data_IF_146749133414
#
_entry.id   IF_146749133414
#
_cell.length_a   1.000
_cell.length_b   1.000
_cell.length_c   1.000
_cell.angle_alpha   90.00
_cell.angle_beta   90.00
_cell.angle_gamma   90.00
#
_symmetry.space_group_name_H-M   'P 1'
#
loop_
_entity.id
_entity.type
_entity.pdbx_description
1 polymer ?
#
# COMPACT_ATOMS: atom_id res chain seq x y z
N UNK A 1 -13.36 -8.98 -19.22
CA UNK A 1 -14.16 -9.80 -18.08
C UNK A 1 -13.36 -10.16 -16.90
N UNK A 2 -12.84 -8.77 -15.72
CA UNK A 2 -12.40 -9.16 -14.84
C UNK A 2 -12.56 -7.97 -13.65
N UNK A 3 -13.37 -7.62 -13.58
CA UNK A 3 -14.01 -6.58 -12.38
C UNK A 3 -13.84 -6.59 -11.64
N UNK A 4 -14.01 -7.58 -11.00
CA UNK A 4 -14.13 -7.83 -9.51
C UNK A 4 -13.07 -9.02 -9.14
N UNK A 5 -11.71 -8.57 -9.06
CA UNK A 5 -10.44 -9.47 -8.75
C UNK A 5 -10.93 -8.92 -7.53
N UNK A 6 -10.73 -10.00 -6.24
CA UNK A 6 -10.39 -9.43 -5.04
C UNK A 6 -8.83 -8.26 -5.11
N UNK A 7 -8.70 -7.50 -4.36
CA UNK A 7 -7.30 -6.57 -4.04
C UNK A 7 -5.78 -7.85 -3.77
N UNK A 8 -5.88 -8.53 -2.85
CA UNK A 8 -4.85 -9.87 -2.87
C UNK A 8 -4.39 -10.10 -3.91
N UNK A 9 -5.37 -10.47 -4.52
CA UNK A 9 -5.56 -11.77 -5.69
C UNK A 9 -4.82 -11.05 -7.24
N UNK A 10 -5.03 -9.46 -7.01
CA UNK A 10 -4.56 -8.82 -8.11
C UNK A 10 -3.38 -8.36 -7.55
N UNK A 11 -2.53 -8.65 -6.39
CA UNK A 11 -1.16 -8.42 -6.38
C UNK A 11 -0.60 -9.57 -6.34
N UNK A 12 -1.30 -10.81 -6.09
CA UNK A 12 -0.50 -11.84 -6.59
C UNK A 12 -0.26 -12.39 -7.45
N UNK A 13 -1.49 -11.96 -8.63
CA UNK A 13 -0.80 -12.34 -10.39
C UNK A 13 -0.43 -11.13 -11.10
N UNK A 14 -0.45 -9.75 -10.17
CA UNK A 14 1.04 -9.10 -10.59
C UNK A 14 2.37 -9.29 -10.29
N UNK A 15 2.14 -9.94 -9.29
CA UNK A 15 3.66 -10.34 -8.11
C UNK A 15 4.17 -11.80 -8.66
N UNK A 16 4.97 -12.17 -8.13
CA UNK A 16 5.51 -13.72 -7.81
C UNK A 16 5.06 -14.37 -6.48
N UNK A 17 4.23 -13.90 -5.47
CA UNK A 17 3.69 -14.32 -4.29
C UNK A 17 3.00 -15.58 -4.88
N UNK A 18 2.97 -16.01 -4.19
CA UNK A 18 2.06 -17.62 -3.76
C UNK A 18 0.87 -17.75 -3.01
N UNK A 19 1.37 -17.29 -2.24
CA UNK A 19 -0.14 -17.45 -1.33
C UNK A 19 -0.71 -15.72 -0.52
N UNK A 20 -1.60 -15.97 -0.29
CA UNK A 20 -2.68 -14.61 -0.15
C UNK A 20 -1.95 -14.03 1.60
N UNK A 21 -1.51 -14.97 1.92
CA UNK A 21 -0.80 -14.33 3.44
C UNK A 21 0.67 -13.57 2.90
N UNK A 22 1.30 -13.97 2.31
CA UNK A 22 2.58 -12.98 1.35
C UNK A 22 2.15 -11.98 1.28
N UNK A 23 1.17 -11.80 0.25
CA UNK A 23 0.41 -10.79 -0.51
C UNK A 23 -0.01 -9.68 0.81
N UNK A 24 -0.74 -10.10 1.50
CA UNK A 24 -1.55 -9.05 2.80
C UNK A 24 -0.30 -8.78 3.37
N UNK A 25 0.82 -9.47 3.84
CA UNK A 25 1.92 -9.27 5.24
C UNK A 25 2.71 -7.66 4.02
N UNK A 26 2.85 -8.17 2.54
CA UNK A 26 3.17 -7.26 1.79
C UNK A 26 2.79 -6.09 1.74
N UNK A 27 1.50 -6.38 1.15
CA UNK A 27 0.67 -4.68 1.31
C UNK A 27 0.70 -4.17 2.48
N UNK A 28 0.54 -4.79 3.64
CA UNK A 28 0.37 -4.18 5.08
C UNK A 28 2.15 -3.34 5.33
N UNK A 29 2.96 -3.96 4.94
CA UNK A 29 4.69 -3.44 4.46
C UNK A 29 4.09 -1.86 3.90
N UNK A 30 4.04 -2.29 2.85
CA UNK A 30 4.03 -0.81 2.09
C UNK A 30 3.11 -0.17 2.44
N UNK A 31 1.62 -0.16 2.39
CA UNK A 31 1.16 0.60 3.08
C UNK A 31 1.58 1.75 4.51
N UNK A 32 1.96 0.96 5.55
CA UNK A 32 2.46 1.27 6.31
C UNK A 32 3.59 2.79 5.77
N UNK A 33 4.69 2.18 5.02
CA UNK A 33 5.85 2.79 4.81
C UNK A 33 4.83 4.17 3.96
N UNK A 34 4.58 4.00 3.05
CA UNK A 34 3.41 4.83 2.29
C UNK A 34 2.71 5.92 3.26
N UNK A 35 2.15 5.50 4.67
CA UNK A 35 1.47 6.59 5.82
C UNK A 35 2.27 7.01 6.36
N UNK A 36 3.32 6.32 6.46
CA UNK A 36 4.53 7.52 7.19
C UNK A 36 4.92 8.46 6.70
N UNK A 37 4.97 8.84 5.35
CA UNK A 37 5.33 9.44 4.18
C UNK A 37 4.65 10.63 3.24
N UNK A 38 3.15 10.29 3.81
CA UNK A 38 2.34 10.82 3.23
C UNK A 38 1.64 12.19 4.73
N UNK A 39 1.00 13.18 4.13
CA UNK A 39 0.17 13.81 5.91
C UNK A 39 -0.82 13.14 6.30
N UNK A 40 -1.52 13.43 7.66
CA UNK A 40 -2.85 12.41 8.05
C UNK A 40 -3.99 12.35 7.09
N UNK A 41 -4.62 14.36 6.23
CA UNK A 41 -4.94 14.00 5.74
C UNK A 41 -5.24 13.55 4.50
N UNK A 42 -4.11 13.35 3.84
CA UNK A 42 -3.95 12.52 2.74
C UNK A 42 -4.38 11.27 2.87
N UNK A 43 -3.72 10.46 4.52
CA UNK A 43 -3.61 9.23 4.41
C UNK A 43 -5.18 8.80 4.59
N UNK A 44 -6.23 10.05 5.24
CA UNK A 44 -7.90 9.82 5.79
C UNK A 44 -8.30 9.97 4.56
N UNK A 45 -7.86 10.79 3.19
CA UNK A 45 -9.25 10.68 2.14
C UNK A 45 -8.16 9.63 1.32
N UNK A 46 -7.13 9.09 1.22
CA UNK A 46 -6.85 7.54 0.74
C UNK A 46 -7.53 6.59 1.43
N UNK A 47 -7.92 6.36 2.69
CA UNK A 47 -8.72 5.41 3.53
C UNK A 47 -9.99 5.23 3.20
N UNK A 48 -10.59 6.77 2.59
CA UNK A 48 -11.89 6.76 2.42
C UNK A 48 -12.30 6.79 0.64
N UNK A 49 -11.01 6.73 -0.22
CA UNK A 49 -11.16 6.36 -1.64
C UNK A 49 -11.22 4.71 -1.47
N UNK A 50 -10.53 4.34 -0.95
CA UNK A 50 -10.49 2.58 -0.69
C UNK A 50 -11.21 2.12 0.00
N UNK A 51 -12.25 2.38 0.35
CA UNK A 51 -13.92 2.13 1.35
C UNK A 51 -15.01 1.99 0.18
N UNK A 52 -14.64 2.60 -0.86
CA UNK A 52 -16.31 3.05 -1.30
C UNK A 52 -16.83 1.52 -2.49
N UNK A 53 -15.80 0.54 -2.57
CA UNK A 53 -16.50 -0.42 -3.84
C UNK A 53 -16.36 -1.72 -3.36
N UNK A 54 -16.04 -2.69 -2.04
CA UNK A 54 -16.16 -3.92 -1.79
C UNK A 54 -17.37 -4.24 -1.26
N UNK A 55 -19.05 -5.22 -1.65
CA UNK A 55 -19.49 -6.19 -1.17
C UNK A 55 -19.06 -7.36 -0.69
N UNK A 56 -18.63 -7.83 0.26
CA UNK A 56 -17.73 -9.18 1.08
C UNK A 56 -16.37 -9.36 0.13
N UNK A 57 -15.81 -8.84 0.74
CA UNK A 57 -14.40 -9.86 1.10
C UNK A 57 -13.71 -9.80 2.57
N UNK A 58 -13.57 -10.82 3.33
CA UNK A 58 -13.51 -11.10 5.43
C UNK A 58 -12.65 -10.05 5.68
N UNK A 59 -11.84 -9.12 4.29
CA UNK A 59 -10.88 -8.28 5.15
C UNK A 59 -10.96 -6.84 4.16
N UNK A 60 -11.91 -6.00 4.69
CA UNK A 60 -11.85 -4.64 3.49
C UNK A 60 -10.29 -4.17 3.47
N UNK A 61 -10.13 -3.99 2.32
CA UNK A 61 -8.97 -2.82 1.51
C UNK A 61 -8.25 -1.85 2.76
N UNK A 62 -9.93 -0.94 2.76
CA UNK A 62 -9.47 0.09 4.27
C UNK A 62 -8.47 -0.55 5.28
N UNK A 63 -9.09 -2.10 5.26
CA UNK A 63 -8.50 -2.67 6.90
C UNK A 63 -6.92 -2.86 6.80
N UNK A 64 -6.15 -3.25 5.50
CA UNK A 64 -5.35 -3.33 4.92
C UNK A 64 -4.32 -2.24 5.47
N UNK A 65 -5.42 -1.05 4.73
CA UNK A 65 -4.25 0.39 5.10
C UNK A 65 -4.78 0.79 6.11
N UNK A 66 -5.35 0.73 7.34
CA UNK A 66 -5.33 0.94 8.95
C UNK A 66 -4.69 0.07 9.43
N UNK A 67 -4.54 -1.20 9.37
CA UNK A 67 -4.66 -2.00 10.15
C UNK A 67 -2.35 -1.76 10.49
N UNK A 68 -2.51 -1.21 11.46
CA UNK A 68 -1.62 -1.18 12.90
C UNK A 68 -2.38 -1.17 14.11
N UNK A 69 -2.93 -2.42 14.50
CA UNK A 69 -3.72 -2.39 15.66
C UNK A 69 -5.38 -2.47 15.60
N UNK A 70 -6.16 -3.83 15.99
CA UNK A 70 -7.68 -4.15 15.84
C UNK A 70 -7.95 -3.12 17.36
N UNK A 71 -7.13 -2.62 18.09
CA UNK A 71 -7.70 -1.39 18.81
C UNK A 71 -7.00 -0.02 18.80
N UNK A 72 -7.92 0.88 18.10
CA UNK A 72 -7.66 2.63 17.91
C UNK A 72 -9.00 2.59 17.12
N UNK A 73 -10.06 2.79 18.41
CA UNK A 73 -11.24 3.67 18.13
C UNK A 73 -10.91 5.04 17.94
N UNK A 74 -10.74 5.48 17.12
CA UNK A 74 -10.36 7.14 17.14
C UNK A 74 -8.48 7.39 16.56
N UNK A 75 -8.22 7.93 15.36
CA UNK A 75 -6.71 8.10 15.11
C UNK A 75 -6.27 9.31 15.82
N UNK A 76 -5.18 8.79 16.36
CA UNK A 76 -4.33 9.88 17.15
C UNK A 76 -2.53 9.87 17.42
N UNK A 77 -2.10 8.33 17.41
CA UNK A 77 -0.87 8.12 17.42
C UNK A 77 0.09 7.11 16.55
N UNK A 78 0.03 7.04 15.57
CA UNK A 78 0.82 6.01 14.63
C UNK A 78 1.60 6.74 13.34
N UNK A 79 1.34 7.87 12.57
CA UNK A 79 1.74 8.37 11.98
C UNK A 79 2.40 9.35 12.50
N UNK A 80 3.36 9.71 11.94
CA UNK A 80 4.84 10.96 12.65
C UNK A 80 3.86 12.10 12.18
N UNK A 81 3.79 12.79 13.51
CA UNK A 81 3.36 14.25 13.42
C UNK A 81 3.59 14.82 12.19
N UNK A 82 4.65 14.43 11.56
CA UNK A 82 5.04 15.27 10.17
C UNK A 82 5.30 14.25 9.20
N UNK A 83 4.99 13.99 8.10
CA UNK A 83 5.69 13.28 6.52
C UNK A 83 7.33 12.68 6.57
N UNK A 84 7.94 11.49 6.83
CA UNK A 84 9.47 11.05 6.88
C UNK A 84 9.66 11.51 5.80
N UNK A 85 10.93 12.04 5.56
CA UNK A 85 11.69 12.00 4.26
C UNK A 85 12.08 10.71 4.17
N UNK A 86 11.35 10.03 3.53
CA UNK A 86 12.30 8.21 3.07
C UNK A 86 12.78 8.35 1.80
N UNK A 87 14.25 8.56 1.95
CA UNK A 87 15.09 7.98 1.07
C UNK A 87 14.87 6.87 -0.18
N UNK A 88 14.83 6.38 -1.01
CA UNK A 88 14.55 5.19 -1.83
C UNK A 88 15.13 3.77 -1.37
N UNK A 89 16.37 3.68 -0.75
CA UNK A 89 17.16 2.98 -0.44
C UNK A 89 16.86 2.84 1.37
N UNK A 90 16.08 3.83 1.71
CA UNK A 90 15.69 3.04 3.29
C UNK A 90 13.86 2.49 2.87
N UNK A 91 13.30 2.96 1.97
CA UNK A 91 12.00 2.70 1.67
C UNK A 91 11.93 1.00 1.95
N UNK A 92 13.38 0.65 0.58
CA UNK A 92 13.31 -1.05 0.00
C UNK A 92 13.49 -1.64 0.95
N UNK A 93 14.64 -0.90 1.81
CA UNK A 93 15.09 -2.00 3.07
C UNK A 93 13.53 -1.86 3.96
N UNK A 94 13.32 -1.06 4.59
CA UNK A 94 12.16 -1.06 5.28
C UNK A 94 11.15 -2.28 4.51
N UNK A 95 10.48 -2.08 3.29
CA UNK A 95 9.90 -3.05 2.64
C UNK A 95 10.61 -4.18 2.62
N UNK A 96 11.63 -4.73 2.46
CA UNK A 96 12.06 -5.67 2.66
C UNK A 96 11.91 -6.37 4.05
N UNK A 97 12.49 -5.77 5.05
CA UNK A 97 12.26 -5.81 6.36
C UNK A 97 10.92 -5.97 7.24
N UNK A 98 9.58 -5.69 6.82
CA UNK A 98 8.61 -5.21 7.14
C UNK A 98 7.62 -6.23 6.49
N UNK A 99 7.64 -6.22 4.81
CA UNK A 99 6.92 -7.24 4.08
C UNK A 99 7.04 -8.58 4.12
N UNK A 100 8.24 -9.33 5.19
CA UNK A 100 8.72 -10.64 5.48
C UNK A 100 8.61 -11.18 4.03
N UNK A 101 8.96 -10.79 3.04
CA UNK A 101 9.10 -11.80 1.66
C UNK A 101 10.11 -12.61 1.57
N UNK A 102 9.71 -13.85 0.83
CA UNK A 102 10.48 -14.79 0.39
C UNK A 102 11.84 -14.30 -0.10
N UNK A 103 12.87 -15.10 -0.09
CA UNK A 103 14.21 -14.63 -0.34
C UNK A 103 14.57 -14.69 -2.21
N UNK A 104 13.25 -15.56 -2.98
CA UNK A 104 13.39 -15.64 -4.39
C UNK A 104 12.09 -14.53 -4.80
N UNK A 105 11.54 -13.63 -3.96
CA UNK A 105 10.98 -12.73 -4.28
C UNK A 105 11.16 -11.51 -4.99
N UNK A 106 11.04 -11.22 -6.22
CA UNK A 106 11.50 -9.66 -6.95
C UNK A 106 10.57 -8.66 -6.14
N UNK A 107 11.33 -7.89 -4.99
CA UNK A 107 10.75 -7.10 -4.18
C UNK A 107 10.33 -6.06 -5.24
N UNK A 108 11.11 -5.19 -6.28
CA UNK A 108 10.64 -4.44 -7.17
C UNK A 108 9.04 -4.86 -7.70
N UNK A 109 9.09 -5.66 -8.58
CA UNK A 109 8.05 -6.35 -8.87
C UNK A 109 7.03 -6.31 -7.76
N UNK A 110 6.82 -6.96 -6.38
CA UNK A 110 5.93 -6.72 -5.76
C UNK A 110 5.26 -5.50 -4.84
N UNK A 111 6.38 -4.32 -4.59
CA UNK A 111 6.17 -3.29 -4.82
C UNK A 111 5.38 -2.27 -6.43
N UNK A 112 5.66 -2.76 -7.49
CA UNK A 112 4.91 -2.63 -8.49
C UNK A 112 2.86 -2.66 -8.70
N UNK A 113 3.29 -4.24 -7.93
CA UNK A 113 1.83 -5.10 -8.39
C UNK A 113 1.48 -4.43 -7.13
N UNK A 114 1.14 -3.69 -5.80
CA UNK A 114 1.01 -3.46 -4.90
C UNK A 114 0.38 -1.99 -5.44
N UNK A 115 1.16 -1.29 -5.84
CA UNK A 115 1.08 0.19 -6.46
C UNK A 115 0.12 0.27 -7.77
N UNK A 116 0.23 -0.67 -8.74
CA UNK A 116 -0.89 -1.10 -9.24
C UNK A 116 -2.41 -1.12 -9.10
N UNK A 117 -1.88 -2.25 -8.11
CA UNK A 117 -3.71 -2.59 -7.46
C UNK A 117 -4.16 -1.22 -6.79
N UNK A 118 -3.43 -0.80 -5.92
CA UNK A 118 -3.52 0.40 -5.10
C UNK A 118 -4.42 1.28 -6.12
N UNK A 119 -3.88 1.96 -7.25
CA UNK A 119 -4.00 3.04 -8.31
C UNK A 119 -5.45 2.78 -8.47
N UNK A 120 -5.74 1.30 -9.14
CA UNK A 120 -7.17 0.91 -9.45
C UNK A 120 -8.40 1.46 -8.25
N UNK A 121 -8.12 1.62 -7.13
CA UNK A 121 -8.99 1.68 -6.33
C UNK A 121 -9.15 3.64 -5.68
N UNK A 122 -8.13 4.16 -6.37
CA UNK A 122 -8.15 5.40 -6.32
C UNK A 122 -8.11 6.34 -7.30
N UNK A 123 -8.70 7.67 -6.94
CA UNK A 123 -9.41 8.75 -7.65
C UNK A 123 -7.64 9.08 -8.56
N UNK A 124 -8.06 9.98 -9.65
CA UNK A 124 -6.76 10.20 -10.47
C UNK A 124 -5.79 11.52 -9.38
N UNK A 125 -7.11 12.40 -8.85
CA UNK A 125 -6.36 13.52 -8.03
C UNK A 125 -5.70 12.62 -6.82
N UNK A 126 -6.17 11.53 -6.15
CA UNK A 126 -5.40 10.93 -4.92
C UNK A 126 -4.24 10.28 -5.80
N UNK A 127 -3.92 9.55 -6.86
CA UNK A 127 -2.82 9.22 -7.55
C UNK A 127 -1.85 10.12 -7.68
N UNK A 128 -2.26 11.41 -8.07
CA UNK A 128 -0.81 12.25 -8.12
C UNK A 128 -0.57 13.04 -7.13
N UNK A 129 -1.61 13.28 -5.83
CA UNK A 129 -1.14 13.85 -4.49
C UNK A 129 -0.39 12.81 -3.71
N UNK A 130 -0.45 11.64 -4.00
CA UNK A 130 0.59 10.58 -3.13
C UNK A 130 1.79 10.80 -3.86
N UNK A 131 2.18 10.61 -5.26
CA UNK A 131 3.51 10.75 -6.15
C UNK A 131 3.90 11.83 -5.54
N UNK A 132 3.40 13.23 -5.41
CA UNK A 132 4.37 14.31 -4.88
C UNK A 132 5.17 13.83 -2.92
N UNK A 133 5.05 12.57 -2.42
CA UNK A 133 5.12 12.21 -1.19
C UNK A 133 6.59 11.11 -1.43
N UNK A 134 6.33 10.75 -2.59
CA UNK A 134 7.31 9.13 -3.06
C UNK A 134 8.57 9.90 -3.70
N UNK A 135 9.77 9.59 -3.28
CA UNK A 135 10.95 9.58 -3.35
C UNK A 135 11.33 9.22 -5.16
N UNK A 136 12.35 9.80 -5.93
CA UNK A 136 12.52 9.81 -7.12
C UNK A 136 12.33 8.54 -7.51
N UNK A 137 13.44 7.44 -7.25
CA UNK A 137 13.24 6.51 -7.70
C UNK A 137 11.70 5.00 -7.60
N UNK A 138 11.30 5.66 -6.28
CA UNK A 138 9.65 4.68 -5.90
C UNK A 138 8.61 5.98 -6.67
N UNK A 139 8.76 6.86 -6.79
CA UNK A 139 7.89 7.98 -7.55
C UNK A 139 7.71 7.49 -9.46
N UNK A 140 8.86 6.69 -10.03
CA UNK A 140 9.30 5.98 -11.35
C UNK A 140 8.17 4.81 -11.09
N UNK A 141 8.31 4.48 -10.11
CA UNK A 141 7.74 2.63 -9.97
C UNK A 141 6.56 2.93 -9.79
N UNK A 142 5.94 4.06 -9.10
CA UNK A 142 4.81 4.10 -8.74
C UNK A 142 3.98 4.78 -10.09
N UNK A 143 4.31 5.42 -11.21
CA UNK A 143 4.00 5.81 -11.86
C UNK A 143 4.12 5.15 -13.33
N UNK A 144 5.26 4.39 -13.77
CA UNK A 144 4.85 2.98 -14.13
C UNK A 144 3.97 1.70 -14.09
N UNK A 145 3.70 2.04 -13.01
CA UNK A 145 2.93 1.25 -12.54
C UNK A 145 1.61 0.71 -13.20
#
# INVERSE_FOLDING_TARGET
MAENQPFLEKVMNRSNLETTNEAQVATNALFRIMRDMVTRDTSDKVAEELRQEEPLADMELKDLWKDTNPMVSFFSRMSPARPLNIKPGTFMLRFKQEGALPESANREQVVKAVFSATKEELSQERIAEISGFLPDQICQMWEQS
#
